data_IF_965688497059
#
_entry.id   IF_965688497059
#
_cell.length_a   1.000
_cell.length_b   1.000
_cell.length_c   1.000
_cell.angle_alpha   90.00
_cell.angle_beta   90.00
_cell.angle_gamma   90.00
#
_symmetry.space_group_name_H-M   'P 1'
#
loop_
_entity.id
_entity.type
_entity.pdbx_description
1 polymer ?
#
# COMPACT_ATOMS: atom_id res chain seq x y z
N UNK A 1 13.08 -3.58 4.26
CA UNK A 1 11.48 -3.30 3.87
C UNK A 1 10.87 -3.99 5.25
N UNK A 2 9.81 -3.23 5.27
CA UNK A 2 9.13 -3.08 6.78
C UNK A 2 7.80 -3.23 6.11
N UNK A 3 6.62 -4.57 6.72
CA UNK A 3 5.48 -4.22 6.53
C UNK A 3 4.41 -4.26 8.11
N UNK A 4 3.70 -3.07 8.34
CA UNK A 4 3.29 -3.20 9.62
C UNK A 4 1.75 -2.50 9.09
N UNK A 5 0.73 -3.19 10.49
CA UNK A 5 -0.07 -2.86 10.14
C UNK A 5 -1.19 -2.40 11.62
N UNK A 6 -2.00 -1.52 11.72
CA UNK A 6 -2.79 -1.27 12.93
C UNK A 6 -4.23 -0.89 12.21
N UNK A 7 -4.86 -1.08 13.69
CA UNK A 7 -6.27 -1.08 13.85
C UNK A 7 -6.55 0.17 14.41
N UNK A 8 -7.47 0.86 13.52
CA UNK A 8 -7.66 2.31 13.45
C UNK A 8 -9.78 2.00 13.71
N UNK A 9 -9.83 1.46 15.23
CA UNK A 9 -11.21 2.06 15.21
C UNK A 9 -12.14 0.14 13.92
N UNK A 10 -12.84 1.15 13.34
CA UNK A 10 -13.40 -0.18 12.23
C UNK A 10 -12.26 -0.16 11.04
N UNK A 11 -11.19 0.12 11.26
CA UNK A 11 -10.69 0.79 9.86
C UNK A 11 -9.16 -0.26 10.20
N UNK A 12 -8.22 -1.06 9.12
CA UNK A 12 -7.12 -1.49 8.87
C UNK A 12 -6.36 -0.31 8.17
N UNK A 13 -5.27 0.18 8.69
CA UNK A 13 -3.93 0.88 8.36
C UNK A 13 -2.86 -0.01 7.99
N UNK A 14 -2.41 0.18 6.31
CA UNK A 14 -1.57 -0.79 6.33
C UNK A 14 -0.34 0.17 5.74
N UNK A 15 1.25 -0.14 6.42
CA UNK A 15 2.14 0.55 6.06
C UNK A 15 3.43 -0.40 5.36
N UNK A 16 3.92 -0.43 4.00
CA UNK A 16 4.87 -0.65 3.82
C UNK A 16 5.85 0.44 3.76
N UNK A 17 7.33 0.40 4.65
CA UNK A 17 8.21 1.22 4.74
C UNK A 17 9.44 0.20 3.97
N UNK A 18 10.00 1.29 3.03
CA UNK A 18 11.27 0.75 2.19
C UNK A 18 12.21 1.59 2.08
N UNK A 19 13.58 1.34 2.09
CA UNK A 19 14.92 2.06 2.18
C UNK A 19 15.03 3.23 0.81
N UNK A 20 14.49 2.84 -0.44
CA UNK A 20 14.47 3.03 -1.91
C UNK A 20 14.08 4.49 -1.74
N UNK A 21 14.93 5.75 -2.28
CA UNK A 21 14.57 6.79 -2.70
C UNK A 21 13.63 6.82 -3.65
N UNK A 22 13.57 5.63 -5.07
CA UNK A 22 12.37 5.33 -5.81
C UNK A 22 11.10 5.87 -5.52
N UNK A 23 10.44 6.74 -5.98
CA UNK A 23 8.83 6.95 -5.72
C UNK A 23 8.30 5.68 -6.31
N UNK A 24 7.38 5.15 -5.73
CA UNK A 24 6.55 4.06 -6.25
C UNK A 24 5.60 4.24 -7.16
N UNK A 25 5.63 3.60 -8.65
CA UNK A 25 4.66 3.82 -9.94
C UNK A 25 3.93 2.88 -9.84
N UNK A 26 2.53 3.52 -10.35
CA UNK A 26 1.43 2.24 -10.51
C UNK A 26 2.32 1.84 -12.53
N UNK A 27 2.43 0.60 -12.12
CA UNK A 27 2.58 -0.56 -13.12
C UNK A 27 1.62 -1.07 -13.96
N UNK A 28 1.50 -0.94 -14.81
CA UNK A 28 1.01 -2.26 -15.70
C UNK A 28 1.22 -3.19 -16.01
N UNK A 29 1.45 -4.17 -15.07
CA UNK A 29 1.99 -5.18 -14.86
C UNK A 29 0.95 -6.47 -15.94
N UNK A 30 1.42 -7.17 -16.61
CA UNK A 30 1.26 -8.09 -17.54
C UNK A 30 0.90 -9.07 -16.59
N UNK A 31 -0.18 -9.98 -17.66
CA UNK A 31 -0.54 -11.21 -16.94
C UNK A 31 0.65 -12.15 -16.41
N UNK A 32 1.40 -11.97 -16.58
CA UNK A 32 2.59 -13.26 -16.47
C UNK A 32 3.71 -12.79 -15.67
N UNK A 33 3.70 -10.79 -14.75
CA UNK A 33 4.52 -10.57 -14.09
C UNK A 33 4.62 -10.87 -12.86
N UNK A 34 5.94 -10.80 -12.55
CA UNK A 34 5.96 -11.69 -10.76
C UNK A 34 5.29 -10.17 -10.03
N UNK A 35 5.77 -9.26 -10.77
CA UNK A 35 5.57 -7.93 -9.46
C UNK A 35 4.88 -7.22 -10.24
N UNK A 36 4.89 -5.80 -9.79
CA UNK A 36 4.38 -4.56 -9.88
C UNK A 36 3.26 -3.87 -9.92
N UNK A 37 1.79 -5.22 -9.26
CA UNK A 37 0.67 -5.60 -8.55
C UNK A 37 0.38 -4.70 -7.64
N UNK A 38 1.14 -4.69 -6.43
CA UNK A 38 1.01 -4.18 -4.97
C UNK A 38 0.64 -2.81 -5.45
N UNK A 39 0.65 -1.89 -5.79
CA UNK A 39 0.10 -0.56 -5.57
C UNK A 39 -1.17 -0.33 -6.51
N UNK A 40 -1.13 -1.18 -7.51
CA UNK A 40 -2.59 -1.39 -8.39
C UNK A 40 -3.45 -2.05 -8.15
N UNK A 41 -3.26 -2.63 -7.18
CA UNK A 41 -4.51 -3.78 -5.76
C UNK A 41 -4.55 -2.35 -5.01
N UNK A 42 -3.29 -1.90 -4.25
CA UNK A 42 -3.90 -1.01 -3.45
C UNK A 42 -5.44 0.19 -3.55
N UNK A 43 -4.37 0.97 -5.22
CA UNK A 43 -5.66 1.75 -5.65
C UNK A 43 -6.49 1.54 -5.85
N UNK A 44 -7.18 0.00 -6.37
CA UNK A 44 -8.59 -0.06 -6.31
C UNK A 44 -9.01 -0.57 -5.41
N UNK A 45 -8.60 -1.33 -4.33
CA UNK A 45 -9.29 -1.99 -3.01
C UNK A 45 -9.23 -1.14 -1.53
N UNK A 46 -8.02 0.09 -1.28
CA UNK A 46 -8.18 0.90 -0.48
C UNK A 46 -9.17 1.95 -0.47
N UNK A 47 -9.95 2.44 0.38
CA UNK A 47 -10.55 3.36 0.74
C UNK A 47 -9.61 4.89 0.72
N UNK A 48 -8.02 4.49 0.89
CA UNK A 48 -7.61 6.31 0.97
C UNK A 48 -5.99 5.35 0.82
N UNK A 49 -5.11 5.89 -0.04
CA UNK A 49 -3.80 5.34 0.27
C UNK A 49 -3.24 6.48 -0.31
N UNK A 50 -1.65 6.58 0.14
CA UNK A 50 -0.96 7.46 -0.25
C UNK A 50 0.67 7.14 -0.38
N UNK A 51 1.85 8.09 -0.25
CA UNK A 51 3.12 7.86 -0.26
C UNK A 51 3.90 8.71 0.55
N UNK A 52 4.55 8.62 1.60
CA UNK A 52 4.62 9.38 2.33
C UNK A 52 6.70 9.57 2.82
N UNK A 53 7.69 10.64 2.62
CA UNK A 53 8.90 10.47 3.00
C UNK A 53 8.68 9.73 4.34
N UNK A 54 10.19 8.88 4.63
CA UNK A 54 10.39 8.09 5.99
C UNK A 54 11.94 8.48 6.28
N UNK A 55 12.47 8.80 7.11
CA UNK A 55 13.95 9.29 7.77
C UNK A 55 14.82 8.32 6.54
N UNK A 56 14.96 6.94 6.37
CA UNK A 56 15.53 6.57 5.18
C UNK A 56 14.73 6.33 3.86
N UNK A 57 13.90 6.45 3.40
CA UNK A 57 13.16 6.44 2.29
C UNK A 57 11.46 6.86 2.14
N UNK A 58 10.75 5.92 1.95
CA UNK A 58 9.66 5.89 1.99
C UNK A 58 8.16 5.32 2.63
N UNK A 59 7.23 5.71 2.55
CA UNK A 59 5.87 4.82 3.39
C UNK A 59 5.44 4.80 2.37
N UNK A 60 4.49 3.62 1.64
CA UNK A 60 3.64 3.80 1.18
C UNK A 60 2.11 3.20 2.12
N UNK A 61 1.07 3.82 2.26
CA UNK A 61 0.20 3.64 3.22
C UNK A 61 -1.00 3.19 2.82
N UNK A 62 -1.40 2.57 2.84
CA UNK A 62 -3.28 2.47 2.82
C UNK A 62 -4.36 2.38 4.14
N UNK A 63 -5.85 2.55 3.53
CA UNK A 63 -6.58 2.62 4.67
C UNK A 63 -7.65 1.77 3.68
N UNK A 64 -7.89 0.45 5.05
CA UNK A 64 -9.57 -0.54 4.15
C UNK A 64 -10.42 -0.21 5.44
N UNK A 65 -11.80 0.33 5.27
CA UNK A 65 -12.83 -0.37 5.93
C UNK A 65 -12.64 -1.58 6.36
N UNK A 66 -13.64 -2.03 7.65
CA UNK A 66 -13.80 -3.65 7.99
C UNK A 66 -14.90 -3.74 6.36
N UNK A 67 -14.29 -4.74 6.24
CA UNK A 67 -14.78 -5.79 5.12
C UNK A 67 -16.66 -6.01 5.49
N UNK A 68 -17.69 -5.80 5.44
CA UNK A 68 -18.89 -5.89 5.37
C UNK A 68 -19.32 -6.95 4.52
N UNK A 69 -18.93 -8.36 4.82
CA UNK A 69 -20.13 -9.27 4.09
C UNK A 69 -21.15 -9.21 4.47
N UNK A 70 -21.94 -8.98 3.05
CA UNK A 70 -23.05 -9.36 2.43
C UNK A 70 -23.54 -10.61 2.75
#
# INVERSE_FOLDING_TARGET
>A
MTFSLFRCGRSVRGEVTDRSAVWPALLSAGPDAEHGRGLAIVAAYADRWGVEPAPEGKTVWFVCAEWRSR
#
